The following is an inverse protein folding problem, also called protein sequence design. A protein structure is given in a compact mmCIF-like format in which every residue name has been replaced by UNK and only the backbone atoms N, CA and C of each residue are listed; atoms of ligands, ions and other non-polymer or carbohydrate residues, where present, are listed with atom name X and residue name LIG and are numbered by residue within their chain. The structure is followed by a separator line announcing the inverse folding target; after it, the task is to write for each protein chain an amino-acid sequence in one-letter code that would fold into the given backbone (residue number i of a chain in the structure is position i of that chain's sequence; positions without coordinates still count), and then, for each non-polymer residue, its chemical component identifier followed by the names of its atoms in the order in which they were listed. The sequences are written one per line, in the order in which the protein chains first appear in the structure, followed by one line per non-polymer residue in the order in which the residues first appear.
data_IF_948705211589
#
_entry.id   IF_948705211589
#
_cell.length_a   1.000
_cell.length_b   1.000
_cell.length_c   1.000
_cell.angle_alpha   90.00
_cell.angle_beta   90.00
_cell.angle_gamma   90.00
#
_symmetry.space_group_name_H-M   'P 1'
#
loop_
_entity.id
_entity.type
_entity.pdbx_description
1 polymer ?
#
# COMPACT_ATOMS: atom_id res chain seq x y z
N UNK A 1 10.72 3.23 -18.15
CA UNK A 1 9.65 2.69 -18.31
C UNK A 1 9.69 1.81 -16.87
N UNK A 2 10.68 1.30 -16.42
CA UNK A 2 10.12 0.82 -15.20
C UNK A 2 10.10 1.68 -13.66
N UNK A 3 10.54 3.02 -13.64
CA UNK A 3 9.95 3.98 -12.59
C UNK A 3 8.63 4.35 -12.59
N UNK A 4 8.18 4.24 -13.78
CA UNK A 4 6.97 4.72 -14.14
C UNK A 4 5.85 3.72 -14.21
N UNK A 5 6.67 1.92 -13.95
CA UNK A 5 5.65 0.83 -13.78
C UNK A 5 5.58 0.47 -12.23
N UNK A 6 6.63 1.02 -11.79
CA UNK A 6 6.85 0.69 -9.99
C UNK A 6 5.87 1.97 -9.36
N UNK A 7 5.78 3.43 -10.40
CA UNK A 7 4.86 4.19 -9.31
C UNK A 7 3.28 3.71 -9.34
N UNK A 8 3.11 3.08 -10.47
CA UNK A 8 1.67 2.19 -10.86
C UNK A 8 1.36 1.61 -9.75
N UNK A 9 2.63 0.40 -9.76
CA UNK A 9 2.67 -0.77 -8.69
C UNK A 9 2.16 0.11 -6.94
N UNK A 10 3.30 0.66 -6.74
CA UNK A 10 2.50 1.69 -5.85
C UNK A 10 1.27 2.07 -5.30
N UNK A 11 1.06 3.15 -6.49
CA UNK A 11 -1.03 3.58 -6.73
C UNK A 11 -1.60 2.42 -6.08
N UNK A 12 -1.18 1.43 -6.86
CA UNK A 12 -2.58 0.24 -7.15
C UNK A 12 -2.54 -0.35 -6.06
N UNK A 13 -1.09 -0.70 -5.34
CA UNK A 13 -1.61 -1.43 -3.56
C UNK A 13 -1.61 -0.23 -2.67
N UNK A 14 -1.82 0.65 -2.88
CA UNK A 14 -1.95 1.32 -2.00
C UNK A 14 -3.34 1.98 -1.70
N UNK A 15 -3.89 1.90 -3.14
CA UNK A 15 -5.49 2.59 -3.22
C UNK A 15 -6.03 0.77 -2.52
N UNK A 16 -5.43 -0.33 -3.09
CA UNK A 16 -6.33 -1.11 -2.51
C UNK A 16 -6.18 -1.82 -1.24
N UNK A 17 -5.03 -1.29 -0.59
CA UNK A 17 -5.09 -1.02 0.93
C UNK A 17 -5.32 -0.26 1.85
N UNK A 18 -5.91 1.09 1.21
CA UNK A 18 -6.06 1.70 1.53
C UNK A 18 -7.97 1.74 2.01
N UNK A 19 -8.59 1.33 0.36
CA UNK A 19 -10.05 1.21 0.22
C UNK A 19 -10.36 -0.54 1.23
N UNK A 20 -9.43 -0.97 1.19
CA UNK A 20 -9.62 -2.36 2.21
C UNK A 20 -10.02 -1.94 3.32
N UNK A 21 -8.81 -0.81 4.07
CA UNK A 21 -9.01 -0.48 5.54
C UNK A 21 -10.53 0.18 5.84
N UNK A 22 -10.67 1.16 4.86
CA UNK A 22 -11.92 2.04 4.97
C UNK A 22 -13.03 1.69 5.04
N UNK A 23 -13.23 0.04 4.30
CA UNK A 23 -14.12 -1.12 4.69
C UNK A 23 -14.43 -1.36 5.85
N UNK A 24 -12.95 -2.13 6.42
CA UNK A 24 -13.42 -2.45 7.60
C UNK A 24 -13.05 -0.90 8.91
N UNK A 25 -13.45 -0.16 8.50
CA UNK A 25 -13.76 0.87 9.56
C UNK A 25 -15.04 1.18 9.23
N UNK A 26 -15.87 1.55 8.42
CA UNK A 26 -16.83 1.60 8.16
C UNK A 26 -18.07 0.41 8.78
N UNK A 27 -17.41 -0.98 8.30
CA UNK A 27 -18.01 -2.01 8.70
C UNK A 27 -17.67 -2.22 10.35
N UNK A 28 -16.99 -1.42 11.42
CA UNK A 28 -16.70 -0.97 13.07
C UNK A 28 -15.31 -2.04 13.42
N UNK A 29 -14.93 -2.70 12.25
CA UNK A 29 -14.02 -3.95 12.65
C UNK A 29 -13.00 -3.67 13.32
N UNK A 30 -12.68 -2.38 13.11
CA UNK A 30 -11.32 -1.49 13.66
C UNK A 30 -11.91 -0.28 13.77
N UNK A 31 -11.19 0.18 15.57
CA UNK A 31 -11.70 1.64 16.21
C UNK A 31 -10.99 2.45 15.34
N UNK A 32 -11.24 4.21 14.92
CA UNK A 32 -10.81 4.93 14.19
C UNK A 32 -9.80 5.65 15.15
N UNK A 33 -9.79 5.05 16.14
CA UNK A 33 -8.16 5.58 17.16
C UNK A 33 -7.08 5.02 16.81
N UNK A 34 -7.25 4.05 15.74
CA UNK A 34 -6.19 2.90 15.23
C UNK A 34 -5.57 3.73 13.37
N UNK A 35 -6.63 4.60 13.23
CA UNK A 35 -6.27 5.17 11.88
C UNK A 35 -4.81 5.56 11.67
N UNK A 36 -4.12 6.54 12.34
CA UNK A 36 -2.47 6.90 12.28
C UNK A 36 -1.53 5.66 12.16
N UNK A 37 -1.45 4.52 12.84
CA UNK A 37 -0.55 3.75 13.21
C UNK A 37 -1.18 2.53 11.61
N UNK A 38 -2.14 2.88 11.36
CA UNK A 38 -2.53 1.67 10.09
C UNK A 38 -2.67 2.34 8.84
N UNK A 39 -2.51 3.84 8.77
CA UNK A 39 -1.82 4.21 7.54
C UNK A 39 -0.55 4.54 7.39
N UNK A 40 0.30 4.52 8.33
CA UNK A 40 1.82 4.41 8.57
C UNK A 40 2.04 3.23 8.05
N UNK A 41 1.22 2.46 8.54
CA UNK A 41 1.44 0.87 8.17
C UNK A 41 1.03 0.47 6.53
N UNK A 42 0.13 1.13 6.19
CA UNK A 42 -0.07 0.96 4.53
C UNK A 42 0.89 1.79 3.71
N UNK A 43 1.46 3.09 4.13
CA UNK A 43 2.55 3.83 3.65
C UNK A 43 3.95 2.75 2.97
N UNK A 44 3.85 1.90 4.48
CA UNK A 44 4.99 1.16 4.40
C UNK A 44 5.43 0.46 3.63
N UNK A 45 4.24 -0.60 3.87
CA UNK A 45 3.87 -2.12 2.47
C UNK A 45 3.65 -1.10 0.98
N UNK A 46 3.14 -0.08 1.04
CA UNK A 46 3.05 -0.08 0.03
C UNK A 46 4.68 0.37 -1.10
N UNK A 47 5.37 0.79 -0.50
CA UNK A 47 6.55 1.52 -0.32
C UNK A 47 7.57 0.16 -0.82
N UNK A 48 7.28 -0.62 0.35
CA UNK A 48 8.36 -1.98 -0.20
C UNK A 48 8.02 -2.85 -0.75
N UNK A 49 6.59 -3.04 -1.15
CA UNK A 49 6.38 -3.61 -2.64
C UNK A 49 6.86 -3.15 -3.63
N UNK A 50 6.74 -1.45 -3.99
CA UNK A 50 7.34 -0.55 -4.90
C UNK A 50 9.09 -1.06 -4.85
N UNK A 51 9.58 -1.20 -3.89
CA UNK A 51 10.64 -2.04 -3.56
C UNK A 51 11.04 -2.77 -4.15
N UNK A 52 10.61 -3.96 -3.87
CA UNK A 52 10.60 -5.51 -4.03
C UNK A 52 10.28 -5.47 -5.62
N UNK A 53 9.21 -4.53 -6.55
CA UNK A 53 9.50 -4.78 -7.72
C UNK A 53 9.92 -3.67 -8.54
N UNK A 54 10.62 -3.36 -8.09
CA UNK A 54 12.11 -2.72 -8.55
C UNK A 54 13.15 -3.56 -8.51
N UNK A 55 13.44 -4.15 -7.24
CA UNK A 55 14.71 -5.38 -7.57
C UNK A 55 13.99 -6.93 -8.56
N UNK A 56 12.95 -6.62 -8.55
CA UNK A 56 12.46 -7.86 -9.15
C UNK A 56 12.55 -7.69 -11.08
N UNK A 57 12.59 -6.04 -11.49
CA UNK A 57 12.80 -5.77 -12.28
C UNK A 57 14.23 -5.67 -13.07
N UNK A 58 15.32 -5.11 -11.94
CA UNK A 58 16.45 -5.47 -12.15
C UNK A 58 17.27 -6.45 -12.02
N UNK A 59 16.45 -7.61 -11.84
CA UNK A 59 17.68 -8.86 -11.68
C UNK A 59 16.97 -10.21 -11.97
N UNK A 60 15.86 -9.72 -12.53
CA UNK A 60 15.17 -10.96 -13.35
C UNK A 60 15.11 -10.79 -14.92
#
# INVERSE_FOLDING_TARGET
MVIFLSVMVFLISFVLLLGTYILLVANNKIKKRRMDKVLKLIAAYSLVTALVYCYQYLYL
#
